data_IF_294659074197
#
_entry.id   IF_294659074197
#
_cell.length_a   1.000
_cell.length_b   1.000
_cell.length_c   1.000
_cell.angle_alpha   90.00
_cell.angle_beta   90.00
_cell.angle_gamma   90.00
#
_symmetry.space_group_name_H-M   'P 1'
#
loop_
_entity.id
_entity.type
_entity.pdbx_description
1 polymer ?
#
# COMPACT_ATOMS: atom_id res chain seq x y z
N UNK A 1 -41.99 -66.36 7.08
CA UNK A 1 -40.51 -66.47 7.11
C UNK A 1 -39.78 -65.76 6.09
N UNK A 2 -39.04 -64.82 6.09
CA UNK A 2 -37.82 -64.44 5.45
C UNK A 2 -37.19 -63.41 5.75
N UNK A 3 -36.36 -63.66 6.69
CA UNK A 3 -35.85 -62.77 6.83
C UNK A 3 -34.47 -62.26 5.85
N UNK A 4 -34.09 -61.33 5.26
CA UNK A 4 -32.58 -61.09 4.80
C UNK A 4 -33.14 -59.52 4.01
N UNK A 5 -33.66 -58.11 4.62
CA UNK A 5 -33.66 -57.07 4.32
C UNK A 5 -32.85 -56.01 5.03
N UNK A 6 -32.09 -56.82 6.07
CA UNK A 6 -31.34 -55.82 7.06
C UNK A 6 -29.87 -55.62 5.77
N UNK A 7 -29.73 -55.10 4.50
CA UNK A 7 -28.99 -54.77 3.61
C UNK A 7 -28.19 -53.28 4.06
N UNK A 8 -27.76 -53.30 5.33
CA UNK A 8 -26.24 -52.36 5.46
C UNK A 8 -26.12 -51.19 4.55
N UNK A 9 -27.08 -50.00 4.62
CA UNK A 9 -26.68 -48.47 4.64
C UNK A 9 -25.37 -48.37 5.51
N UNK A 10 -24.93 -48.85 4.89
CA UNK A 10 -22.92 -48.70 5.28
C UNK A 10 -23.05 -47.09 4.85
N UNK A 11 -23.56 -46.00 5.15
CA UNK A 11 -23.70 -44.61 5.26
C UNK A 11 -21.99 -44.09 5.46
N UNK A 12 -21.22 -44.04 4.70
CA UNK A 12 -19.80 -43.80 5.19
C UNK A 12 -20.54 -41.66 5.22
N UNK A 13 -20.08 -41.64 6.66
CA UNK A 13 -20.49 -40.01 6.57
C UNK A 13 -18.87 -39.83 6.57
N UNK A 14 -18.92 -39.23 5.62
CA UNK A 14 -17.52 -38.84 4.81
C UNK A 14 -17.94 -36.92 5.03
N UNK A 15 -17.24 -36.89 6.77
CA UNK A 15 -17.08 -35.53 6.87
C UNK A 15 -16.01 -34.85 6.27
N UNK A 16 -16.68 -34.12 5.02
CA UNK A 16 -15.54 -32.85 4.50
C UNK A 16 -15.30 -31.50 5.13
N UNK A 17 -14.58 -31.95 6.01
CA UNK A 17 -13.73 -30.61 6.50
C UNK A 17 -13.76 -29.50 5.70
N UNK A 18 -14.18 -28.42 5.34
CA UNK A 18 -13.55 -27.36 4.51
C UNK A 18 -12.09 -27.03 5.57
N UNK A 19 -11.37 -27.67 4.77
CA UNK A 19 -10.07 -26.47 5.17
C UNK A 19 -10.26 -25.45 4.24
N UNK A 20 -10.70 -23.86 5.00
CA UNK A 20 -10.97 -22.51 4.47
C UNK A 20 -9.24 -22.16 5.26
N UNK A 21 -8.81 -22.70 3.88
CA UNK A 21 -7.22 -21.63 4.27
C UNK A 21 -7.78 -20.04 4.26
N UNK A 22 -8.19 -19.63 5.78
CA UNK A 22 -7.80 -18.05 5.44
C UNK A 22 -5.78 -17.53 5.18
N UNK A 23 -6.18 -17.51 3.49
CA UNK A 23 -5.01 -15.96 3.33
C UNK A 23 -5.41 -14.98 4.22
N UNK A 24 -4.60 -14.89 5.01
CA UNK A 24 -4.21 -13.72 5.74
C UNK A 24 -3.43 -12.87 4.87
N UNK A 25 -4.71 -11.69 4.54
CA UNK A 25 -3.90 -10.77 3.87
C UNK A 25 -2.85 -10.15 5.02
N UNK A 26 -1.50 -10.25 4.53
CA UNK A 26 -0.78 -9.76 5.30
C UNK A 26 -0.48 -8.09 4.89
N UNK A 27 -0.17 -7.07 5.68
CA UNK A 27 -0.18 -5.78 5.10
C UNK A 27 1.45 -5.81 4.57
N UNK A 28 1.04 -5.76 3.32
CA UNK A 28 2.47 -5.09 2.09
C UNK A 28 2.46 -4.08 2.42
N UNK A 29 4.10 -3.73 2.66
CA UNK A 29 4.56 -2.72 2.89
C UNK A 29 5.60 -2.62 1.23
N UNK A 30 5.40 -1.56 0.86
CA UNK A 30 5.77 -1.52 -0.64
C UNK A 30 6.36 -0.39 -0.87
N UNK A 31 7.89 -0.13 -1.49
CA UNK A 31 8.68 0.30 -1.76
C UNK A 31 8.59 0.77 -3.23
N UNK A 32 8.66 2.21 -3.44
CA UNK A 32 8.16 2.95 -4.80
C UNK A 32 9.94 3.59 -4.99
N UNK A 33 10.66 3.19 -5.98
CA UNK A 33 11.23 4.60 -6.38
C UNK A 33 10.59 5.33 -7.55
N UNK A 34 10.82 7.08 -6.89
CA UNK A 34 10.12 8.08 -7.76
C UNK A 34 11.41 8.74 -8.42
N UNK A 35 10.89 9.39 -10.08
CA UNK A 35 11.57 10.37 -10.93
C UNK A 35 11.01 11.06 -11.13
N UNK A 36 11.59 12.30 -10.85
CA UNK A 36 11.19 13.87 -11.45
C UNK A 36 12.28 14.04 -12.03
N UNK A 37 11.90 15.19 -13.44
CA UNK A 37 12.61 15.53 -14.34
C UNK A 37 11.84 17.26 -14.63
N UNK A 38 12.85 18.20 -14.89
CA UNK A 38 12.63 19.32 -15.44
C UNK A 38 12.37 19.50 -16.96
N UNK A 39 12.61 18.84 -17.66
CA UNK A 39 12.71 18.79 -19.06
C UNK A 39 11.48 19.60 -19.71
N UNK A 40 10.23 18.86 -19.02
CA UNK A 40 8.80 19.38 -19.54
C UNK A 40 8.93 20.80 -19.40
N UNK A 41 9.76 21.35 -18.52
CA UNK A 41 9.71 22.92 -18.70
C UNK A 41 10.78 23.61 -18.63
N UNK A 42 11.59 22.75 -19.42
CA UNK A 42 12.95 23.53 -19.74
C UNK A 42 14.41 23.67 -19.13
N UNK A 43 13.62 23.36 -18.13
CA UNK A 43 15.04 23.01 -16.71
C UNK A 43 15.86 21.72 -16.76
N UNK A 44 16.82 22.09 -16.01
CA UNK A 44 17.81 20.90 -16.18
C UNK A 44 18.12 20.63 -14.12
N UNK A 45 16.57 20.84 -13.15
CA UNK A 45 16.64 19.94 -12.33
C UNK A 45 16.05 18.58 -12.25
N UNK A 46 16.42 17.57 -11.14
CA UNK A 46 16.18 16.71 -11.57
C UNK A 46 15.62 16.52 -9.82
N UNK A 47 14.96 15.36 -9.43
CA UNK A 47 14.82 14.68 -8.23
C UNK A 47 14.55 13.55 -8.05
N UNK A 48 14.97 12.59 -7.25
CA UNK A 48 14.73 11.26 -7.21
C UNK A 48 14.34 10.48 -5.71
N UNK A 49 13.41 10.34 -5.78
CA UNK A 49 12.88 9.60 -4.22
C UNK A 49 12.18 7.81 -4.16
N UNK A 50 12.63 7.72 -2.53
CA UNK A 50 11.83 6.32 -2.60
C UNK A 50 11.01 6.89 -1.36
N UNK A 51 9.75 6.04 -1.49
CA UNK A 51 8.67 6.06 -0.22
C UNK A 51 8.37 4.76 -0.55
N UNK A 52 8.04 4.69 1.11
CA UNK A 52 7.21 2.85 1.28
C UNK A 52 6.08 3.05 1.81
N UNK A 53 4.73 2.60 1.19
CA UNK A 53 3.62 2.96 1.29
C UNK A 53 2.91 1.14 1.97
N UNK A 54 1.87 1.75 2.77
CA UNK A 54 1.84 0.40 3.66
C UNK A 54 -0.01 0.30 2.60
N UNK A 55 0.11 -0.79 2.08
CA UNK A 55 -1.03 -0.86 1.11
C UNK A 55 -2.27 -1.24 1.78
N UNK A 56 -2.24 -1.54 3.08
CA UNK A 56 -4.24 -1.32 3.60
C UNK A 56 -4.34 -0.45 4.13
N UNK A 57 -3.77 0.80 4.33
CA UNK A 57 -4.07 2.29 4.71
C UNK A 57 -4.32 2.95 3.36
N UNK A 58 -3.62 2.78 2.26
CA UNK A 58 -3.97 3.52 1.20
C UNK A 58 -5.16 3.02 0.40
N UNK A 59 -5.95 3.72 -0.11
CA UNK A 59 -7.28 3.85 -1.06
C UNK A 59 -6.82 3.29 -1.99
N UNK A 60 -7.38 2.13 -2.61
CA UNK A 60 -6.80 1.74 -3.82
C UNK A 60 -8.43 0.55 -4.49
N UNK A 61 -9.22 1.22 -5.26
CA UNK A 61 -9.38 2.10 -5.71
C UNK A 61 -9.56 3.34 -4.69
N UNK A 62 -9.23 4.91 -4.81
CA UNK A 62 -9.92 5.97 -3.79
C UNK A 62 -9.08 6.69 -3.89
N UNK A 63 -9.10 7.79 -2.59
CA UNK A 63 -8.49 9.08 -2.80
C UNK A 63 -7.92 9.73 -1.23
N UNK A 64 -6.64 9.79 -0.55
CA UNK A 64 -6.75 9.88 0.46
C UNK A 64 -5.47 11.35 1.12
N UNK A 65 -5.84 11.97 2.19
CA UNK A 65 -4.66 12.59 2.31
C UNK A 65 -3.78 11.58 3.52
N UNK A 66 -2.27 11.53 3.37
CA UNK A 66 -1.54 10.72 3.73
C UNK A 66 -0.80 11.97 4.52
N UNK A 67 -0.64 11.70 5.94
CA UNK A 67 -0.29 12.69 6.97
C UNK A 67 0.80 12.17 7.30
N UNK A 68 2.15 12.95 6.83
CA UNK A 68 3.94 12.36 6.95
C UNK A 68 4.19 12.59 8.80
N UNK A 69 3.28 12.74 9.65
CA UNK A 69 3.54 13.24 10.99
C UNK A 69 3.49 12.10 12.12
N UNK A 70 2.35 10.72 11.14
CA UNK A 70 1.93 9.73 11.68
C UNK A 70 2.52 8.62 11.78
N UNK A 71 2.89 8.62 10.72
CA UNK A 71 3.65 7.57 9.81
C UNK A 71 2.79 6.22 9.84
N UNK A 72 1.74 5.85 9.58
CA UNK A 72 0.73 5.59 9.14
C UNK A 72 0.69 4.54 7.66
N UNK A 73 0.28 5.33 6.62
CA UNK A 73 0.25 5.04 5.42
C UNK A 73 1.58 5.25 4.66
N UNK A 74 2.77 6.65 5.17
CA UNK A 74 4.11 6.92 4.70
C UNK A 74 4.86 5.57 5.64
N UNK A 75 5.37 4.93 5.16
CA UNK A 75 6.49 4.42 6.38
C UNK A 75 7.67 5.22 6.24
N UNK A 76 7.98 5.01 5.67
CA UNK A 76 9.53 5.97 5.07
C UNK A 76 9.30 6.63 3.97
N UNK A 77 10.32 8.04 3.87
CA UNK A 77 10.05 8.72 2.55
C UNK A 77 11.44 9.45 2.19
N UNK A 78 12.15 9.64 1.47
CA UNK A 78 13.32 10.45 0.81
C UNK A 78 13.39 11.10 -0.32
N UNK A 79 13.89 12.34 -0.55
CA UNK A 79 13.57 12.86 -2.15
C UNK A 79 14.85 13.54 -2.00
N UNK A 80 15.22 13.46 -2.70
CA UNK A 80 17.33 14.10 -3.39
C UNK A 80 17.16 15.11 -4.52
N UNK A 81 16.87 16.14 -4.49
CA UNK A 81 16.79 16.98 -5.72
C UNK A 81 18.09 17.73 -5.81
N UNK A 82 18.46 17.78 -6.93
CA UNK A 82 19.49 17.93 -7.45
C UNK A 82 19.32 18.96 -9.28
N UNK A 83 20.64 19.42 -9.47
CA UNK A 83 20.51 20.45 -10.59
C UNK A 83 19.85 21.85 -10.91
N UNK A 84 19.14 22.21 -9.72
CA UNK A 84 18.48 23.13 -9.17
C UNK A 84 19.08 24.62 -9.90
N UNK A 85 18.70 25.36 -10.71
CA UNK A 85 18.82 27.04 -10.88
C UNK A 85 19.46 27.39 -10.11
N UNK A 86 20.65 28.11 -9.57
CA UNK A 86 21.43 28.91 -8.80
C UNK A 86 21.47 28.07 -7.62
N UNK A 87 20.99 26.60 -7.28
CA UNK A 87 21.45 25.90 -6.19
C UNK A 87 20.35 25.93 -5.02
N UNK A 88 19.19 26.69 -5.52
CA UNK A 88 17.98 26.55 -4.58
C UNK A 88 16.59 25.44 -4.77
N UNK A 89 16.77 24.83 -3.64
CA UNK A 89 16.06 23.84 -3.36
C UNK A 89 17.18 22.14 -3.58
N UNK A 90 17.86 22.58 -4.19
CA UNK A 90 19.01 21.02 -4.30
C UNK A 90 19.62 20.23 -2.53
N UNK A 91 18.89 19.36 -2.30
CA UNK A 91 19.03 19.14 -0.94
C UNK A 91 18.60 17.40 -1.01
N UNK A 92 18.71 16.44 0.19
CA UNK A 92 18.26 15.55 0.26
C UNK A 92 17.42 15.85 1.50
N UNK A 93 15.71 15.60 1.29
CA UNK A 93 14.42 15.60 2.07
C UNK A 93 14.23 14.43 2.76
N UNK A 94 13.72 14.42 3.72
CA UNK A 94 13.32 13.39 4.50
C UNK A 94 11.90 13.80 5.08
N UNK A 95 10.88 12.81 5.40
CA UNK A 95 9.45 12.53 5.62
C UNK A 95 9.09 13.79 6.80
N UNK A 96 10.30 14.21 7.73
CA UNK A 96 10.00 15.18 8.81
C UNK A 96 10.17 16.58 7.63
N UNK A 97 10.39 16.67 6.58
CA UNK A 97 10.55 17.96 5.84
C UNK A 97 8.84 18.29 5.01
N UNK A 98 8.18 17.25 5.56
CA UNK A 98 6.90 17.57 4.68
C UNK A 98 5.71 17.34 5.64
N UNK A 99 4.61 17.75 5.40
CA UNK A 99 3.31 17.99 5.91
C UNK A 99 2.47 16.48 5.70
N UNK A 100 2.00 16.76 4.69
CA UNK A 100 1.34 15.53 4.08
C UNK A 100 1.44 15.69 2.57
N UNK A 101 1.10 14.19 1.61
CA UNK A 101 0.81 14.10 0.22
C UNK A 101 -0.75 13.78 0.14
N UNK A 102 -1.22 14.05 -0.54
CA UNK A 102 -1.93 13.32 -1.96
C UNK A 102 -2.41 12.27 -2.23
N UNK A 103 -3.46 11.66 -2.56
CA UNK A 103 -3.30 10.49 -3.33
C UNK A 103 -4.85 10.53 -3.92
N UNK A 104 -4.56 10.01 -5.07
CA UNK A 104 -5.78 10.04 -5.82
C UNK A 104 -5.86 8.60 -7.03
N UNK A 105 -6.19 7.77 -6.87
CA UNK A 105 -6.28 6.49 -8.05
C UNK A 105 -7.18 6.77 -9.36
N UNK A 106 -7.89 7.84 -9.38
CA UNK A 106 -8.79 8.47 -9.78
C UNK A 106 -9.94 7.62 -10.66
N UNK A 107 -10.79 6.42 -9.04
CA UNK A 107 -11.95 5.87 -9.03
C UNK A 107 -11.58 4.43 -9.79
N UNK A 108 -10.30 3.84 -9.89
CA UNK A 108 -9.75 2.65 -10.48
C UNK A 108 -8.62 2.20 -9.20
N UNK A 109 -8.58 0.66 -9.93
CA UNK A 109 -7.48 -0.39 -8.54
C UNK A 109 -6.55 -0.14 -9.83
N UNK A 110 -4.87 0.38 -9.03
CA UNK A 110 -3.58 0.36 -9.94
C UNK A 110 -2.88 -1.01 -8.98
N UNK A 111 -2.31 -1.79 -9.96
CA UNK A 111 -1.61 -2.92 -9.67
C UNK A 111 -0.24 -1.90 -9.28
N UNK A 112 0.31 -1.99 -7.81
CA UNK A 112 1.38 -1.61 -7.38
C UNK A 112 2.55 -2.57 -7.37
N UNK A 113 2.66 -3.75 -8.39
CA UNK A 113 3.38 -4.90 -8.91
C UNK A 113 4.40 -4.11 -10.14
N UNK A 114 4.07 -3.04 -10.56
CA UNK A 114 4.32 -2.65 -11.54
C UNK A 114 4.34 -1.15 -12.10
N UNK A 115 5.03 -0.14 -12.86
CA UNK A 115 4.84 1.45 -12.59
C UNK A 115 3.95 2.23 -13.07
N UNK A 116 3.28 2.98 -11.72
CA UNK A 116 1.95 3.48 -11.56
C UNK A 116 1.97 4.48 -12.65
N UNK A 117 2.76 5.55 -13.09
CA UNK A 117 2.76 6.44 -14.21
C UNK A 117 1.91 5.40 -15.57
N UNK A 118 1.03 6.20 -16.19
CA UNK A 118 0.67 5.65 -16.95
C UNK A 118 -1.02 4.68 -17.08
N UNK A 119 -0.67 3.65 -15.80
CA UNK A 119 -1.78 3.12 -15.64
C UNK A 119 -3.03 3.00 -16.03
N UNK A 120 -3.98 2.81 -16.44
CA UNK A 120 -5.05 3.07 -16.59
C UNK A 120 -6.06 3.39 -15.96
N UNK A 121 -6.61 4.74 -16.05
CA UNK A 121 -7.76 5.40 -14.77
C UNK A 121 -8.60 6.16 -15.59
N UNK A 122 -10.00 6.61 -15.65
CA UNK A 122 -11.29 7.05 -15.99
C UNK A 122 -10.63 8.38 -16.98
N UNK A 123 -9.85 8.92 -16.39
CA UNK A 123 -8.94 10.25 -17.35
C UNK A 123 -8.09 9.96 -18.10
N UNK A 124 -7.78 8.61 -18.16
CA UNK A 124 -6.47 8.21 -18.95
C UNK A 124 -5.41 7.51 -18.43
N UNK A 125 -4.05 7.52 -19.04
CA UNK A 125 -3.06 6.86 -17.89
C UNK A 125 -2.83 7.59 -16.85
N UNK A 126 -2.65 7.21 -15.75
CA UNK A 126 -2.71 7.66 -14.19
C UNK A 126 -1.31 8.67 -14.31
N UNK A 127 -1.35 9.95 -14.01
CA UNK A 127 -0.14 11.36 -13.86
C UNK A 127 0.01 11.30 -15.57
N UNK A 128 -0.69 11.09 -16.41
CA UNK A 128 -0.51 11.42 -17.64
C UNK A 128 -1.79 11.78 -18.51
N UNK A 129 -2.55 12.37 -17.68
CA UNK A 129 -3.52 13.39 -18.21
C UNK A 129 -2.91 14.79 -18.79
N UNK A 130 -3.25 15.45 -19.76
CA UNK A 130 -3.38 16.30 -20.01
C UNK A 130 -3.97 17.86 -19.88
N UNK A 131 -4.73 17.27 -19.01
CA UNK A 131 -6.00 17.86 -18.02
C UNK A 131 -5.37 17.94 -16.66
N UNK A 132 -5.49 19.14 -15.97
CA UNK A 132 -5.12 19.73 -14.96
C UNK A 132 -6.11 19.76 -13.86
N UNK A 133 -7.44 18.50 -14.14
CA UNK A 133 -8.61 18.28 -13.86
C UNK A 133 -8.58 17.17 -12.79
N UNK A 134 -7.11 16.34 -12.69
CA UNK A 134 -6.98 15.72 -11.31
C UNK A 134 -7.70 14.05 -12.13
N UNK A 135 -8.56 14.52 -13.32
CA UNK A 135 -9.23 13.06 -13.89
C UNK A 135 -8.21 11.37 -13.99
N UNK A 136 -6.81 11.70 -13.98
CA UNK A 136 -5.79 10.77 -14.18
C UNK A 136 -5.58 10.50 -12.37
N UNK A 137 -6.11 11.14 -11.54
CA UNK A 137 -5.56 10.55 -10.40
C UNK A 137 -4.37 12.14 -10.26
N UNK A 138 -4.27 11.28 -8.91
CA UNK A 138 -3.08 12.14 -8.10
C UNK A 138 -2.08 11.78 -7.41
N UNK A 139 -1.20 12.50 -7.51
CA UNK A 139 0.07 12.05 -6.17
C UNK A 139 1.03 13.45 -6.31
N UNK A 140 0.84 14.19 -4.80
CA UNK A 140 1.36 15.45 -4.74
C UNK A 140 1.85 15.30 -3.22
N UNK A 141 3.20 16.03 -2.86
CA UNK A 141 4.03 16.54 -2.03
C UNK A 141 4.02 17.76 -1.15
N UNK A 142 3.49 18.02 -0.46
CA UNK A 142 3.36 19.07 0.53
C UNK A 142 4.55 19.50 1.68
N UNK A 143 5.16 20.49 1.32
CA UNK A 143 6.20 20.90 2.06
C UNK A 143 5.90 21.47 3.52
N UNK A 144 6.42 21.37 4.40
CA UNK A 144 5.95 21.76 5.82
C UNK A 144 6.69 23.73 5.56
N UNK A 145 6.06 23.85 6.35
CA UNK A 145 5.41 25.66 6.59
C UNK A 145 7.33 25.87 7.16
N UNK A 146 7.96 26.53 5.80
CA UNK A 146 9.55 27.30 6.33
C UNK A 146 10.43 25.88 6.21
N UNK A 147 10.78 24.88 5.78
CA UNK A 147 10.95 23.88 4.85
C UNK A 147 11.51 24.61 3.73
N UNK A 148 12.49 24.33 3.25
CA UNK A 148 13.35 24.73 1.91
C UNK A 148 12.77 23.39 0.75
N UNK A 149 12.12 22.19 1.31
CA UNK A 149 12.09 21.10 0.75
C UNK A 149 10.80 21.35 -0.99
N UNK A 150 11.14 20.18 -1.67
CA UNK A 150 10.02 20.74 -2.48
C UNK A 150 8.59 20.45 -2.47
N UNK A 151 7.87 21.24 -3.04
CA UNK A 151 5.96 21.32 -2.63
C UNK A 151 5.39 21.03 -3.99
N UNK A 152 4.50 20.41 -3.94
CA UNK A 152 3.36 20.40 -5.23
C UNK A 152 3.28 22.03 -6.06
N UNK A 153 3.45 21.53 -6.82
CA UNK A 153 3.12 22.86 -8.13
C UNK A 153 1.66 22.81 -8.87
N UNK A 154 0.86 21.81 -8.53
CA UNK A 154 -0.41 20.71 -9.09
C UNK A 154 0.23 19.46 -9.66
N UNK A 155 -0.74 18.63 -9.96
CA UNK A 155 -0.73 17.51 -10.62
C UNK A 155 0.42 16.78 -11.16
N UNK A 156 1.19 15.88 -10.09
CA UNK A 156 2.80 15.29 -10.30
C UNK A 156 3.16 15.96 -10.45
N UNK A 157 3.17 17.13 -10.13
CA UNK A 157 4.64 18.41 -10.45
C UNK A 157 5.01 18.95 -9.23
N UNK A 158 6.44 19.17 -8.93
CA UNK A 158 6.99 19.86 -7.50
C UNK A 158 7.75 21.05 -8.01
N UNK A 159 7.50 22.38 -7.34
CA UNK A 159 8.24 23.16 -7.58
C UNK A 159 9.60 23.08 -6.51
N UNK A 160 11.15 23.07 -7.05
CA UNK A 160 12.25 22.44 -6.34
C UNK A 160 12.38 22.84 -5.14
N UNK A 161 11.58 24.43 -4.58
CA UNK A 161 12.63 25.23 -3.66
C UNK A 161 11.17 25.73 -3.01
N UNK A 162 10.45 25.20 -2.78
CA UNK A 162 9.01 25.84 -2.37
C UNK A 162 8.40 26.93 -2.73
N UNK A 163 8.82 27.54 -4.00
CA UNK A 163 8.87 28.80 -4.92
C UNK A 163 7.92 28.31 -6.08
N UNK A 164 6.50 28.33 -6.12
CA UNK A 164 5.60 28.15 -7.45
C UNK A 164 5.82 29.42 -8.26
N UNK A 165 6.80 30.30 -8.04
CA UNK A 165 6.64 31.12 -9.18
C UNK A 165 8.04 31.70 -10.09
N UNK A 166 9.01 31.46 -9.39
CA UNK A 166 10.11 31.02 -9.39
C UNK A 166 11.09 30.01 -9.51
N UNK A 167 10.54 28.80 -8.60
CA UNK A 167 11.22 27.65 -8.17
C UNK A 167 11.41 26.84 -9.72
N UNK A 168 12.39 26.13 -10.07
CA UNK A 168 12.32 25.21 -10.57
C UNK A 168 11.10 24.04 -10.79
N UNK A 169 10.53 23.79 -11.69
CA UNK A 169 9.52 23.00 -12.02
C UNK A 169 10.00 21.26 -12.10
N UNK A 170 9.39 20.68 -11.92
CA UNK A 170 9.65 18.87 -11.72
C UNK A 170 8.41 18.41 -12.09
N UNK A 171 8.48 17.67 -13.15
CA UNK A 171 7.29 16.61 -13.19
C UNK A 171 7.97 14.88 -12.53
N UNK A 172 6.67 14.27 -12.09
CA UNK A 172 7.24 12.94 -11.78
C UNK A 172 7.12 11.99 -13.05
N UNK A 173 8.10 11.48 -13.47
CA UNK A 173 8.04 10.44 -14.82
C UNK A 173 8.08 9.58 -14.04
N UNK A 174 8.27 8.95 -13.11
CA UNK A 174 8.66 7.26 -13.19
C UNK A 174 7.90 7.12 -11.55
N UNK A 175 7.26 5.79 -11.49
CA UNK A 175 6.79 5.61 -9.56
C UNK A 175 6.65 4.37 -10.05
N UNK A 176 7.84 3.26 -9.69
CA UNK A 176 7.99 2.03 -10.01
C UNK A 176 8.36 1.14 -8.78
N UNK A 177 7.36 0.48 -8.77
CA UNK A 177 7.94 -0.62 -7.07
C UNK A 177 9.12 -1.07 -7.47
N UNK A 178 10.07 -1.20 -6.13
CA UNK A 178 11.31 -1.48 -6.23
C UNK A 178 11.34 -3.08 -5.69
N UNK A 179 12.50 -3.72 -6.66
CA UNK A 179 12.16 -5.42 -6.66
C UNK A 179 12.74 -5.97 -5.58
N UNK A 180 12.18 -6.84 -4.46
CA UNK A 180 11.92 -7.43 -3.83
C UNK A 180 11.16 -6.57 -2.58
N UNK A 181 10.52 -5.38 -2.73
CA UNK A 181 10.32 -4.48 -1.81
C UNK A 181 8.95 -4.66 -1.04
N UNK A 182 8.54 -5.57 -1.05
CA UNK A 182 7.03 -6.30 -0.71
C UNK A 182 8.13 -7.35 0.53
N UNK A 183 7.93 -6.19 1.81
CA UNK A 183 8.04 -7.15 3.20
C UNK A 183 7.11 -7.51 3.85
N UNK A 184 6.80 -8.69 4.26
CA UNK A 184 5.42 -9.36 4.32
C UNK A 184 5.38 -8.80 6.26
N UNK A 185 4.62 -8.21 6.66
CA UNK A 185 4.79 -7.73 7.92
C UNK A 185 4.06 -9.00 8.97
N UNK A 186 4.96 -9.33 9.81
CA UNK A 186 5.56 -10.30 10.80
C UNK A 186 4.60 -10.28 11.73
N UNK A 187 3.35 -11.68 11.17
CA UNK A 187 2.49 -12.29 11.74
C UNK A 187 2.53 -12.33 13.27
N UNK A 188 1.88 -11.62 14.02
CA UNK A 188 1.74 -11.49 15.81
C UNK A 188 1.86 -13.08 16.18
N UNK A 189 2.63 -13.57 16.48
CA UNK A 189 2.95 -15.42 16.39
C UNK A 189 1.40 -15.82 17.04
N UNK A 190 0.85 -16.87 16.92
CA UNK A 190 -0.30 -16.94 16.90
C UNK A 190 0.05 -18.23 18.19
N UNK A 191 -0.81 -17.64 19.41
CA UNK A 191 -0.64 -18.13 20.73
C UNK A 191 -1.37 -19.67 20.54
N UNK A 192 -0.30 -20.20 20.16
CA UNK A 192 -1.65 -22.05 20.35
C UNK A 192 -2.34 -22.06 21.43
N UNK A 193 -3.21 -21.21 21.62
CA UNK A 193 -4.14 -21.40 22.64
C UNK A 193 -5.54 -22.25 22.35
N UNK A 194 -5.09 -23.46 21.82
CA UNK A 194 -5.74 -24.51 21.47
C UNK A 194 -4.85 -25.67 21.78
N UNK A 195 -4.19 -25.92 23.04
CA UNK A 195 -3.83 -27.16 23.82
C UNK A 195 -4.69 -27.11 24.85
N UNK A 196 -5.26 -28.36 24.95
CA UNK A 196 -5.74 -29.11 26.26
C UNK A 196 -7.12 -28.98 26.44
N UNK A 197 -8.18 -28.97 25.72
CA UNK A 197 -9.59 -29.66 25.75
C UNK A 197 -10.32 -30.90 25.61
N UNK A 198 -9.57 -31.73 24.99
CA UNK A 198 -9.97 -32.96 24.49
C UNK A 198 -9.61 -34.12 25.43
N UNK A 199 -10.20 -34.88 26.81
CA UNK A 199 -9.23 -35.32 27.30
C UNK A 199 -9.86 -35.99 28.53
N UNK A 200 -10.82 -35.55 29.67
CA UNK A 200 -11.48 -35.94 30.19
C UNK A 200 -13.25 -35.79 30.41
N UNK A 201 -13.95 -36.47 30.11
CA UNK A 201 -14.56 -37.84 31.10
C UNK A 201 -15.40 -38.59 30.40
N UNK A 202 -15.10 -39.48 29.68
CA UNK A 202 -15.82 -41.05 29.52
C UNK A 202 -15.49 -42.17 30.71
N UNK A 203 -15.86 -42.29 31.31
CA UNK A 203 -16.12 -43.65 32.07
C UNK A 203 -16.88 -43.46 33.80
N UNK A 204 -17.90 -42.96 33.43
CA UNK A 204 -18.97 -43.40 34.79
C UNK A 204 -19.84 -44.96 34.15
N UNK A 205 -18.74 -46.19 34.65
CA UNK A 205 -19.74 -47.77 34.84
C UNK A 205 -20.87 -47.78 36.15
N UNK A 206 -22.22 -47.44 35.38
CA UNK A 206 -23.15 -48.16 36.40
C UNK A 206 -22.79 -49.27 37.22
N UNK A 207 -22.59 -49.28 38.71
CA UNK A 207 -23.29 -50.67 39.56
C UNK A 207 -24.47 -50.27 39.60
N UNK A 208 -25.25 -51.35 38.87
CA UNK A 208 -26.22 -51.99 39.72
C UNK A 208 -25.83 -53.09 40.04
N UNK A 209 -26.99 -53.47 41.79
CA UNK A 209 -26.65 -54.41 43.09
C UNK A 209 -28.17 -54.46 43.27
N UNK A 210 -28.80 -55.88 42.60
CA UNK A 210 -30.10 -56.38 42.83
C UNK A 210 -30.21 -56.66 44.23
N UNK A 211 -30.85 -56.66 44.86
CA UNK A 211 -31.77 -57.22 46.77
C UNK A 211 -33.44 -57.31 45.98
#
# INVERSE_FOLDING_TARGET
MNKQLNKLLKTGLTVLIPLCAAGNAEAAIVTFSLDYSGLAFGNAATAQGLISLDEQLIPNPGSAFLDFSNNDAIKAFTLTVSNATGGLGNGTFQMTDFDFATWDSAGETLDFNQQLIGQWTQGGGWGKSARWDGGAGEFNLYAKAGSSAPTSSGYFTLAANNDFLNGDLLKLVSFKPVSGSVQPVPLPAPIWLFGSAVGVFLSRKAVKKDH
#
